data_IF_040451886057
#
_entry.id   IF_040451886057
#
_cell.length_a   1.000
_cell.length_b   1.000
_cell.length_c   1.000
_cell.angle_alpha   90.00
_cell.angle_beta   90.00
_cell.angle_gamma   90.00
#
_symmetry.space_group_name_H-M   'P 1'
#
loop_
_entity.id
_entity.type
_entity.pdbx_description
1 polymer ?
#
# COMPACT_ATOMS: atom_id res chain seq x y z
N UNK A 1 1.45 17.60 -17.20
CA UNK A 1 0.77 16.10 -17.03
C UNK A 1 0.52 15.43 -15.99
N UNK A 2 -0.48 14.68 -15.17
CA UNK A 2 -0.95 14.33 -13.93
C UNK A 2 0.12 13.21 -13.63
N UNK A 3 0.13 13.18 -12.62
CA UNK A 3 1.22 12.00 -12.04
C UNK A 3 0.49 10.45 -12.15
N UNK A 4 -0.55 10.33 -12.10
CA UNK A 4 -1.25 9.46 -12.29
C UNK A 4 -1.31 8.93 -13.88
N UNK A 5 -0.51 9.17 -15.05
CA UNK A 5 -0.60 8.94 -16.16
C UNK A 5 1.15 8.36 -15.98
N UNK A 6 1.86 8.67 -14.88
CA UNK A 6 3.28 7.67 -15.26
C UNK A 6 3.27 6.42 -14.30
N UNK A 7 2.14 6.10 -13.37
CA UNK A 7 1.56 5.22 -12.56
C UNK A 7 0.74 3.55 -13.25
N UNK A 8 0.55 2.33 -13.31
CA UNK A 8 -0.32 1.66 -13.62
C UNK A 8 -0.61 1.09 -12.05
N UNK A 9 -2.08 1.20 -11.30
CA UNK A 9 -2.65 0.97 -10.24
C UNK A 9 -2.83 -0.61 -10.07
N UNK A 10 -2.64 -1.27 -9.57
CA UNK A 10 -3.29 -2.53 -9.50
C UNK A 10 -3.73 -2.96 -7.34
N UNK A 11 -5.02 -3.46 -7.11
CA UNK A 11 -5.10 -4.10 -5.46
C UNK A 11 -3.66 -5.36 -5.26
N UNK A 12 -3.42 -5.43 -4.25
CA UNK A 12 -3.19 -6.57 -3.77
C UNK A 12 -2.94 -6.60 -2.33
N UNK A 13 -2.99 -7.92 -2.55
CA UNK A 13 -3.12 -8.39 -0.19
C UNK A 13 -2.05 -9.06 -0.30
N UNK A 14 -1.41 -8.30 0.88
CA UNK A 14 -0.38 -8.69 1.73
C UNK A 14 0.03 -9.60 2.78
N UNK A 15 0.31 -10.90 3.57
CA UNK A 15 0.50 -11.10 4.91
C UNK A 15 1.01 -10.28 5.52
N UNK A 16 0.50 -9.76 6.59
CA UNK A 16 1.22 -8.93 8.20
C UNK A 16 0.70 -9.56 9.02
N UNK A 17 1.60 -9.44 10.36
CA UNK A 17 1.65 -9.89 11.03
C UNK A 17 1.13 -9.02 12.60
N UNK A 18 0.15 -9.17 12.89
CA UNK A 18 -0.11 -8.15 13.73
C UNK A 18 -0.70 -8.67 14.99
N UNK A 19 -0.37 -7.66 16.05
CA UNK A 19 -1.06 -8.22 17.61
C UNK A 19 -2.21 -7.20 17.79
N UNK A 20 -2.93 -8.01 18.23
CA UNK A 20 -4.35 -7.16 18.81
C UNK A 20 -4.05 -6.33 19.85
N UNK A 21 -4.41 -4.93 20.26
CA UNK A 21 -4.16 -4.44 21.36
C UNK A 21 -4.82 -4.58 22.37
N UNK A 22 -6.01 -5.15 22.40
CA UNK A 22 -7.03 -5.26 23.52
C UNK A 22 -6.80 -7.00 23.52
N UNK A 23 -6.49 -7.97 23.22
CA UNK A 23 -6.26 -9.38 23.76
C UNK A 23 -4.45 -9.88 23.77
N UNK A 24 -4.23 -8.63 22.87
CA UNK A 24 -2.72 -9.14 22.53
C UNK A 24 -2.27 -10.41 22.00
N UNK A 25 -3.06 -11.01 21.07
CA UNK A 25 -2.97 -12.14 20.22
C UNK A 25 -2.28 -11.93 19.76
N UNK A 26 -1.46 -12.23 18.56
CA UNK A 26 -0.67 -12.23 17.18
C UNK A 26 -1.27 -13.24 16.44
N UNK A 27 -1.47 -12.86 15.22
CA UNK A 27 -2.11 -13.49 13.80
C UNK A 27 -1.77 -13.00 12.82
N UNK A 28 -1.84 -13.26 12.10
CA UNK A 28 -1.54 -13.18 10.13
C UNK A 28 -2.93 -12.48 9.76
N UNK A 29 -2.47 -10.95 9.32
CA UNK A 29 -4.00 -10.78 8.77
C UNK A 29 -3.49 -10.48 6.81
N UNK A 30 -5.07 -10.84 5.62
CA UNK A 30 -4.72 -9.83 5.00
C UNK A 30 -4.65 -8.66 4.69
N UNK A 31 -3.91 -8.26 4.43
CA UNK A 31 -4.15 -6.20 4.44
C UNK A 31 -4.47 -6.44 2.81
N UNK A 32 -4.98 -5.51 2.04
CA UNK A 32 -5.24 -4.68 1.15
C UNK A 32 -3.95 -3.35 1.10
N UNK A 33 -3.39 -3.55 0.02
CA UNK A 33 -2.37 -2.51 -0.57
C UNK A 33 -2.82 -2.19 -2.28
N UNK A 34 -2.35 -1.53 -2.11
CA UNK A 34 -2.34 -0.49 -3.74
C UNK A 34 -1.13 -0.55 -4.16
N UNK A 35 -1.30 -1.13 -5.09
CA UNK A 35 0.67 -1.17 -5.93
C UNK A 35 0.24 -0.34 -7.02
N UNK A 36 1.40 0.80 -7.18
CA UNK A 36 1.57 2.04 -8.10
C UNK A 36 2.74 1.63 -8.57
N UNK A 37 2.83 1.39 -9.96
CA UNK A 37 3.97 0.44 -10.45
C UNK A 37 4.09 1.76 -12.38
N UNK A 38 5.29 1.95 -12.02
CA UNK A 38 5.65 3.07 -12.73
C UNK A 38 5.78 2.25 -14.48
N UNK A 39 5.26 3.18 -14.84
CA UNK A 39 4.87 2.79 -16.57
C UNK A 39 6.29 2.61 -17.22
N UNK A 40 6.67 1.69 -18.07
CA UNK A 40 7.81 1.33 -18.89
C UNK A 40 8.51 2.39 -19.38
N UNK A 41 7.74 3.27 -20.08
CA UNK A 41 8.33 4.45 -20.96
C UNK A 41 7.51 5.59 -20.68
N UNK A 42 7.94 6.81 -20.75
CA UNK A 42 7.21 8.02 -20.50
C UNK A 42 6.29 8.13 -21.66
N UNK A 43 4.56 8.69 -21.06
CA UNK A 43 3.76 8.54 -21.71
C UNK A 43 3.26 9.70 -22.90
N UNK A 44 3.32 9.30 -23.94
CA UNK A 44 2.79 10.28 -25.18
C UNK A 44 2.06 11.60 -24.33
N UNK A 45 2.72 12.60 -25.28
CA UNK A 45 2.59 13.88 -24.96
C UNK A 45 3.01 15.08 -24.10
N UNK A 46 4.28 13.80 -23.18
CA UNK A 46 5.10 14.67 -22.13
C UNK A 46 5.73 15.34 -22.42
N UNK A 47 5.74 16.43 -22.29
CA UNK A 47 6.94 17.33 -22.25
C UNK A 47 8.46 17.34 -21.49
N UNK A 48 9.47 17.63 -21.33
CA UNK A 48 10.99 17.83 -21.17
C UNK A 48 10.65 17.68 -19.59
N UNK A 49 9.84 18.93 -18.79
CA UNK A 49 9.23 18.62 -17.48
C UNK A 49 8.94 17.70 -16.68
N UNK A 50 7.65 16.72 -17.11
CA UNK A 50 7.35 15.58 -17.14
C UNK A 50 8.07 14.32 -17.19
N UNK A 51 9.24 14.59 -18.21
CA UNK A 51 10.33 13.31 -18.56
C UNK A 51 10.88 13.63 -16.99
N UNK A 52 11.49 14.82 -17.13
CA UNK A 52 12.67 15.25 -15.55
C UNK A 52 11.85 14.50 -14.43
N UNK A 53 10.53 14.88 -14.21
CA UNK A 53 9.60 14.26 -13.20
C UNK A 53 9.36 12.29 -13.19
N UNK A 54 9.34 12.09 -14.18
CA UNK A 54 9.23 10.79 -14.54
C UNK A 54 10.52 10.02 -14.01
N UNK A 55 11.43 10.35 -14.87
CA UNK A 55 13.05 9.57 -14.01
C UNK A 55 12.78 10.04 -12.75
N UNK A 56 12.89 10.59 -11.41
CA UNK A 56 12.71 10.44 -10.25
C UNK A 56 11.70 9.21 -9.71
N UNK A 57 10.48 9.12 -10.52
CA UNK A 57 9.39 8.48 -9.88
C UNK A 57 9.66 7.13 -9.60
N UNK A 58 9.81 6.00 -8.59
CA UNK A 58 9.33 5.10 -8.24
C UNK A 58 8.69 4.27 -7.80
N UNK A 59 8.49 2.74 -7.92
CA UNK A 59 7.28 2.13 -8.11
C UNK A 59 7.10 1.89 -6.56
N UNK A 60 5.67 1.69 -5.96
CA UNK A 60 5.62 1.60 -4.62
C UNK A 60 4.12 1.21 -4.18
N UNK A 61 3.80 0.39 -3.03
CA UNK A 61 2.73 0.27 -2.56
C UNK A 61 2.06 1.02 -1.53
N UNK A 62 1.09 1.43 -1.31
CA UNK A 62 0.49 1.84 0.03
C UNK A 62 -0.68 0.99 0.61
N UNK A 63 -0.55 0.85 2.05
CA UNK A 63 -1.61 0.04 2.50
C UNK A 63 -2.80 0.87 2.69
N UNK A 64 -3.97 0.12 2.17
CA UNK A 64 -5.31 0.60 1.55
C UNK A 64 -6.35 0.28 3.38
N UNK A 65 -6.01 -0.33 3.96
CA UNK A 65 -6.65 -0.85 5.09
C UNK A 65 -5.89 -0.04 6.42
N UNK A 66 -6.82 0.57 7.16
CA UNK A 66 -6.72 1.24 8.36
C UNK A 66 -6.61 0.25 9.66
N UNK A 67 -7.88 -0.28 9.58
CA UNK A 67 -8.29 -1.08 10.73
C UNK A 67 -8.33 -2.59 10.63
N UNK A 68 -7.93 -3.62 11.64
CA UNK A 68 -7.92 -5.11 11.18
C UNK A 68 -9.25 -5.60 11.88
N UNK A 69 -10.10 -6.71 12.25
CA UNK A 69 -10.52 -7.38 13.22
C UNK A 69 -9.99 -8.85 13.92
N UNK A 70 -9.86 -8.33 15.18
CA UNK A 70 -8.89 -9.44 15.62
C UNK A 70 -9.87 -10.92 15.02
N UNK A 71 -9.05 -11.97 15.16
CA UNK A 71 -9.36 -13.25 14.35
C UNK A 71 -9.55 -14.05 16.00
N UNK A 72 -9.15 -13.46 17.05
CA UNK A 72 -9.67 -14.17 18.59
C UNK A 72 -11.05 -14.27 18.78
N UNK A 73 -11.93 -15.25 18.55
CA UNK A 73 -13.22 -15.63 18.63
C UNK A 73 -13.24 -15.11 20.18
N UNK A 74 -12.89 -14.58 21.30
CA UNK A 74 -13.21 -13.77 22.24
C UNK A 74 -12.83 -13.05 22.45
N UNK A 75 -12.40 -12.46 21.39
CA UNK A 75 -11.91 -10.72 21.17
C UNK A 75 -12.96 -10.14 20.35
N UNK A 76 -12.47 -10.09 19.19
CA UNK A 76 -13.32 -9.87 17.54
C UNK A 76 -13.44 -8.28 17.76
N UNK A 77 -12.63 -7.55 18.59
CA UNK A 77 -12.88 -6.40 18.49
C UNK A 77 -11.82 -5.66 17.27
N UNK A 78 -12.44 -4.55 16.75
CA UNK A 78 -11.45 -3.86 15.51
C UNK A 78 -10.45 -3.10 16.00
N UNK A 79 -9.75 -2.87 15.40
CA UNK A 79 -8.02 -2.14 15.75
C UNK A 79 -7.55 -1.41 15.04
N UNK A 80 -7.06 -0.50 15.19
CA UNK A 80 -5.85 0.23 14.71
C UNK A 80 -4.75 0.10 14.14
N UNK A 81 -4.33 -0.57 12.58
CA UNK A 81 -2.97 -1.00 12.62
C UNK A 81 -2.40 0.01 12.53
N UNK A 82 -1.37 -0.38 12.94
CA UNK A 82 0.20 0.59 13.70
C UNK A 82 1.08 -0.54 13.90
N UNK A 83 2.31 0.52 14.00
CA UNK A 83 3.76 -0.17 14.12
C UNK A 83 4.53 -0.80 12.51
N UNK A 84 3.34 -0.68 11.63
CA UNK A 84 4.28 -1.11 10.45
C UNK A 84 4.24 -0.34 9.58
N UNK A 85 4.72 -0.31 8.33
CA UNK A 85 4.98 0.79 6.96
C UNK A 85 3.81 0.96 6.64
N UNK A 86 2.95 1.55 5.93
CA UNK A 86 2.08 2.07 5.05
C UNK A 86 2.37 2.40 3.98
N UNK A 87 3.53 2.83 3.59
CA UNK A 87 4.11 2.52 2.18
C UNK A 87 5.28 2.22 2.11
N UNK A 88 5.75 1.41 1.03
CA UNK A 88 6.95 0.40 0.77
C UNK A 88 7.13 0.48 -0.76
N UNK A 89 8.64 0.78 -1.04
CA UNK A 89 9.26 0.70 -2.67
C UNK A 89 9.24 -0.89 -3.24
N UNK A 90 8.83 -0.82 -4.35
CA UNK A 90 8.86 -2.40 -5.06
C UNK A 90 9.62 -2.09 -6.31
#
# INVERSE_FOLDING_TARGET
>A
MEEKAFYRESPTTKPVMLNCPFCRTQDTYDLKWMVRKKVEQVPRGADERDRARFAKFLSYMVLMDDKAMCKNMRCRKRFDISGIKTMAFI
#
